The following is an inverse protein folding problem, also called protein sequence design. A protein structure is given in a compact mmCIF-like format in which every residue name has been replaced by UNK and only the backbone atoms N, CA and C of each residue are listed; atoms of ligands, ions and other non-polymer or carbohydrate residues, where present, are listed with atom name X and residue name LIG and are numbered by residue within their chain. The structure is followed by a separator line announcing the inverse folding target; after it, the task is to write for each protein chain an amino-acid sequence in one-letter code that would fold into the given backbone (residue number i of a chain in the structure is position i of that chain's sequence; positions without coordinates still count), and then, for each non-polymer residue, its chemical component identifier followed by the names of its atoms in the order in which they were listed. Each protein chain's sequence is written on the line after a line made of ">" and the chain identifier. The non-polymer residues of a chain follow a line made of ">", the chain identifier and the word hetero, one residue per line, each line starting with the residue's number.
data_IF_239314820849
#
_entry.id   IF_239314820849
#
_cell.length_a   1.000
_cell.length_b   1.000
_cell.length_c   1.000
_cell.angle_alpha   90.00
_cell.angle_beta   90.00
_cell.angle_gamma   90.00
#
_symmetry.space_group_name_H-M   'P 1'
#
loop_
_entity.id
_entity.type
_entity.pdbx_description
1 polymer ?
#
# COMPACT_ATOMS: atom_id res chain seq x y z
N UNK A 1 21.97 12.47 10.71
CA UNK A 1 21.86 13.78 9.72
C UNK A 1 20.33 13.58 9.03
N UNK A 2 19.19 14.13 9.00
CA UNK A 2 18.20 14.62 8.40
C UNK A 2 18.12 14.27 7.49
N UNK A 3 19.15 14.72 6.64
CA UNK A 3 18.90 14.08 5.77
C UNK A 3 19.41 12.42 5.09
N UNK A 4 20.20 12.16 5.78
CA UNK A 4 20.66 10.27 5.98
C UNK A 4 19.49 9.41 6.04
N UNK A 5 18.41 9.90 7.25
CA UNK A 5 17.30 9.00 7.44
C UNK A 5 16.27 9.06 5.97
N UNK A 6 16.11 10.73 5.43
CA UNK A 6 15.08 10.90 4.38
C UNK A 6 15.77 10.02 3.41
N UNK A 7 16.90 9.92 2.93
CA UNK A 7 17.61 8.87 1.91
C UNK A 7 16.77 7.10 2.20
N UNK A 8 16.78 7.11 3.84
CA UNK A 8 16.72 5.59 3.80
C UNK A 8 14.71 5.47 3.26
N UNK A 9 14.27 6.61 3.80
CA UNK A 9 12.95 6.27 3.58
C UNK A 9 12.71 5.88 1.87
N UNK A 10 12.87 6.73 0.89
CA UNK A 10 13.18 6.69 -0.46
C UNK A 10 13.44 5.74 -0.93
N UNK A 11 14.52 4.99 -0.51
CA UNK A 11 15.05 3.70 -0.73
C UNK A 11 14.30 2.87 -0.31
N UNK A 12 13.81 2.69 0.65
CA UNK A 12 13.01 1.78 1.32
C UNK A 12 11.37 1.76 0.54
N UNK A 13 10.74 2.86 0.38
CA UNK A 13 9.69 2.95 -0.49
C UNK A 13 10.12 2.33 -2.05
N UNK A 14 10.63 2.52 -2.85
CA UNK A 14 11.44 1.94 -3.91
C UNK A 14 11.85 0.62 -4.03
N UNK A 15 12.30 0.27 -2.91
CA UNK A 15 12.59 -1.43 -2.85
C UNK A 15 11.27 -1.47 -2.25
N UNK A 16 10.35 -1.70 -1.85
CA UNK A 16 9.36 -2.20 -1.06
C UNK A 16 7.95 -2.44 -2.15
N UNK A 17 8.04 -1.27 -3.16
CA UNK A 17 7.30 -0.71 -4.33
C UNK A 17 7.76 -1.14 -5.59
N UNK A 18 7.30 -1.85 -6.50
CA UNK A 18 8.17 -1.90 -7.87
C UNK A 18 6.60 -1.42 -9.28
N UNK A 19 6.58 -0.41 -9.97
CA UNK A 19 6.22 0.04 -10.74
C UNK A 19 5.36 -1.50 -11.56
N UNK A 20 3.82 -1.54 -11.29
CA UNK A 20 2.86 -2.60 -11.88
C UNK A 20 3.01 -3.87 -11.49
N UNK A 21 3.51 -3.65 -10.04
CA UNK A 21 3.11 -4.47 -8.97
C UNK A 21 1.40 -5.17 -9.61
N UNK A 22 1.26 -6.27 -9.47
CA UNK A 22 0.59 -7.15 -9.09
C UNK A 22 -0.06 -7.60 -7.74
N UNK A 23 -0.70 -7.85 -7.17
CA UNK A 23 -1.68 -8.10 -5.80
C UNK A 23 -2.85 -8.67 -5.90
N UNK A 24 -2.78 -10.06 -5.94
CA UNK A 24 -3.86 -11.05 -5.71
C UNK A 24 -4.17 -11.53 -4.54
N UNK A 25 -5.24 -10.63 -4.10
CA UNK A 25 -6.09 -10.81 -2.82
C UNK A 25 -6.99 -11.49 -2.87
N UNK A 26 -7.03 -12.65 -1.78
CA UNK A 26 -8.28 -13.43 -1.72
C UNK A 26 -8.10 -13.99 -0.63
N UNK A 27 -9.55 -13.66 0.11
CA UNK A 27 -9.83 -14.36 1.53
C UNK A 27 -9.82 -15.86 1.72
N UNK A 28 -9.44 -16.82 2.32
CA UNK A 28 -10.04 -17.82 2.51
C UNK A 28 -10.94 -18.18 3.02
N UNK A 29 -11.62 -19.07 2.41
CA UNK A 29 -13.15 -19.50 2.57
C UNK A 29 -14.37 -18.66 2.31
N UNK A 30 -15.27 -18.89 0.68
CA UNK A 30 -16.21 -18.57 0.42
C UNK A 30 -16.15 -16.85 -0.06
N UNK A 31 -14.88 -16.35 -0.53
CA UNK A 31 -14.57 -15.23 -1.46
C UNK A 31 -13.77 -15.58 -2.69
N UNK A 32 -14.16 -14.77 -4.16
CA UNK A 32 -13.42 -14.82 -5.04
C UNK A 32 -11.93 -14.39 -4.28
N UNK A 33 -10.47 -14.76 -4.74
CA UNK A 33 -9.27 -13.98 -5.50
C UNK A 33 -9.72 -13.17 -6.22
N UNK A 34 -9.27 -11.64 -5.83
CA UNK A 34 -9.69 -10.27 -6.86
C UNK A 34 -8.22 -10.35 -6.62
N UNK A 35 -7.48 -10.04 -8.46
CA UNK A 35 -6.38 -9.10 -8.75
C UNK A 35 -6.51 -7.91 -9.19
N UNK A 36 -5.27 -6.68 -8.02
CA UNK A 36 -5.64 -5.72 -8.48
C UNK A 36 -4.41 -5.33 -9.19
N UNK A 37 -4.46 -4.40 -10.30
CA UNK A 37 -3.41 -3.30 -10.12
C UNK A 37 -2.77 -2.22 -9.58
N UNK A 38 -2.03 -1.88 -9.36
CA UNK A 38 -1.16 -1.15 -8.57
C UNK A 38 -0.42 -0.03 -9.49
N UNK A 39 -1.33 1.31 -10.09
CA UNK A 39 -0.62 2.13 -10.46
C UNK A 39 0.20 3.71 -9.48
N UNK A 40 1.54 3.27 -9.59
CA UNK A 40 2.29 3.73 -8.40
C UNK A 40 2.66 5.09 -9.31
N UNK A 41 1.76 6.62 -8.05
CA UNK A 41 3.04 7.86 -8.73
C UNK A 41 4.13 7.97 -8.55
N UNK A 42 4.55 9.48 -9.16
CA UNK A 42 6.22 9.62 -8.18
C UNK A 42 6.19 9.65 -6.94
N UNK A 43 7.08 9.54 -6.48
CA UNK A 43 7.19 9.56 -4.91
C UNK A 43 7.83 11.25 -4.71
N UNK A 44 6.65 11.66 -3.24
CA UNK A 44 6.83 12.66 -2.73
C UNK A 44 7.52 13.19 -1.78
N UNK A 45 8.65 14.07 -1.58
CA UNK A 45 9.72 14.41 -0.65
C UNK A 45 9.51 15.21 0.17
N UNK A 46 9.11 15.21 1.48
CA UNK A 46 8.95 16.12 2.40
C UNK A 46 9.74 16.51 3.21
N UNK A 47 9.84 17.09 3.98
CA UNK A 47 10.94 17.46 5.18
C UNK A 47 11.01 16.32 6.48
N UNK A 48 10.38 15.73 6.92
CA UNK A 48 10.49 14.73 7.35
C UNK A 48 9.81 13.46 6.50
N UNK A 49 9.37 13.20 5.58
CA UNK A 49 8.34 12.36 5.47
C UNK A 49 8.71 12.26 3.72
N UNK A 50 8.68 10.85 3.40
CA UNK A 50 8.37 10.29 2.12
C UNK A 50 7.17 9.60 1.79
N UNK A 51 6.00 9.91 0.49
CA UNK A 51 4.89 9.57 0.82
C UNK A 51 5.00 9.15 -0.90
N UNK A 52 4.03 8.14 -1.55
CA UNK A 52 4.08 6.96 -2.63
C UNK A 52 2.50 7.43 -2.83
N UNK A 53 1.74 8.01 -3.69
CA UNK A 53 0.68 8.00 -4.14
C UNK A 53 -0.02 6.76 -4.67
N UNK A 54 -0.55 5.99 -4.66
CA UNK A 54 -0.97 4.69 -5.29
C UNK A 54 -2.43 4.66 -6.04
N UNK A 55 -2.53 4.49 -7.20
CA UNK A 55 -3.89 4.08 -7.45
C UNK A 55 -4.12 2.40 -7.85
N UNK A 56 -5.53 2.06 -7.47
CA UNK A 56 -5.70 0.52 -8.10
C UNK A 56 -6.75 0.60 -8.51
N UNK A 57 -6.55 -0.58 -9.67
CA UNK A 57 -8.04 -0.60 -10.46
C UNK A 57 -7.57 -2.21 -10.67
N UNK A 58 -9.31 -2.86 -10.81
CA UNK A 58 -9.24 -4.12 -10.88
C UNK A 58 -9.15 -4.57 -12.83
N UNK A 59 -8.43 -5.84 -13.29
CA UNK A 59 -8.14 -6.14 -14.21
C UNK A 59 -8.97 -7.17 -14.55
N UNK A 60 -10.05 -7.25 -13.95
CA UNK A 60 -11.12 -7.94 -14.56
C UNK A 60 -12.35 -6.86 -14.64
N UNK A 61 -13.10 -6.76 -15.77
CA UNK A 61 -14.42 -5.84 -16.12
C UNK A 61 -15.56 -6.13 -15.47
N UNK A 62 -15.22 -7.04 -14.15
CA UNK A 62 -15.92 -6.62 -12.66
C UNK A 62 -16.51 -5.39 -12.50
N UNK A 63 -17.97 -4.64 -12.72
CA UNK A 63 -18.17 -4.01 -11.44
C UNK A 63 -17.83 -3.80 -10.23
N UNK A 64 -17.62 -4.53 -9.39
CA UNK A 64 -17.87 -5.03 -8.32
C UNK A 64 -16.29 -4.92 -7.16
N UNK A 65 -15.58 -4.34 -7.95
CA UNK A 65 -14.17 -4.43 -7.59
C UNK A 65 -13.92 -2.42 -7.61
N UNK A 66 -13.89 -1.44 -7.06
CA UNK A 66 -13.99 -0.22 -6.85
C UNK A 66 -12.60 0.14 -6.64
N UNK A 67 -12.32 0.84 -7.36
CA UNK A 67 -11.09 1.65 -7.54
C UNK A 67 -10.60 2.92 -6.50
N UNK A 68 -9.33 2.49 -6.10
CA UNK A 68 -9.05 3.03 -4.77
C UNK A 68 -7.86 4.10 -5.46
N UNK A 69 -7.66 5.38 -4.54
CA UNK A 69 -6.77 6.13 -4.42
C UNK A 69 -6.36 6.27 -3.27
N UNK A 70 -4.71 5.94 -2.72
CA UNK A 70 -4.29 6.22 -1.29
C UNK A 70 -2.88 6.10 -1.36
N UNK A 71 -2.30 6.80 -0.59
CA UNK A 71 -1.10 7.08 0.14
C UNK A 71 -0.79 6.46 1.18
N UNK A 72 0.27 6.13 0.60
CA UNK A 72 1.61 5.73 1.43
C UNK A 72 2.46 6.75 1.65
N UNK A 73 2.57 6.88 3.79
CA UNK A 73 3.44 8.23 3.80
C UNK A 73 4.83 7.39 5.03
N UNK A 74 5.83 7.71 4.84
CA UNK A 74 6.74 7.02 6.02
C UNK A 74 7.18 8.42 6.53
N UNK A 75 6.99 8.57 7.78
CA UNK A 75 7.54 9.84 8.62
C UNK A 75 8.82 9.75 9.38
N UNK A 76 9.77 10.16 9.56
CA UNK A 76 10.70 9.94 10.73
C UNK A 76 10.18 10.61 12.17
N UNK A 77 9.90 9.64 13.35
CA UNK A 77 9.52 10.34 14.47
C UNK A 77 11.04 10.33 14.81
N UNK A 78 11.58 9.51 15.33
CA UNK A 78 13.58 9.79 16.11
C UNK A 78 14.13 8.76 15.08
N UNK A 79 15.31 8.82 15.73
CA UNK A 79 16.68 7.64 15.59
C UNK A 79 16.16 5.82 15.75
N UNK A 80 15.51 5.34 14.93
CA UNK A 80 15.14 3.65 15.09
C UNK A 80 13.62 3.88 15.02
N UNK A 81 12.87 4.92 14.66
CA UNK A 81 11.37 4.75 14.43
C UNK A 81 10.62 5.54 13.52
N UNK A 82 10.23 4.84 12.66
CA UNK A 82 9.29 5.15 11.59
C UNK A 82 8.33 5.08 11.12
N UNK A 83 6.99 5.69 11.19
CA UNK A 83 6.02 6.02 11.04
C UNK A 83 5.19 5.64 10.20
N UNK A 84 4.89 4.43 9.66
CA UNK A 84 4.19 4.02 8.46
C UNK A 84 2.52 4.18 8.24
N UNK A 85 2.30 5.27 7.55
CA UNK A 85 0.93 5.32 7.60
C UNK A 85 -0.05 5.15 5.95
N UNK A 86 -1.12 4.32 5.74
CA UNK A 86 -1.23 4.39 4.82
C UNK A 86 -3.00 4.87 4.79
N UNK A 87 -3.08 5.56 3.50
CA UNK A 87 -4.41 6.08 3.71
C UNK A 87 -5.49 5.98 2.66
N UNK A 88 -6.05 5.24 1.96
CA UNK A 88 -7.03 5.18 1.14
C UNK A 88 -8.35 5.72 1.08
N UNK A 89 -8.94 6.51 -0.23
CA UNK A 89 -10.35 6.02 -0.39
C UNK A 89 -10.61 5.04 -1.51
N UNK A 90 -11.96 4.89 -1.53
CA UNK A 90 -12.29 3.89 -2.27
C UNK A 90 -13.98 4.33 -2.32
N UNK A 91 -14.65 4.28 -3.75
CA UNK A 91 -16.02 4.61 -4.29
C UNK A 91 -16.95 3.24 -4.01
N UNK A 92 -17.31 2.83 -3.24
CA UNK A 92 -18.38 2.12 -3.25
C UNK A 92 -18.96 2.11 -4.70
N UNK A 93 -19.35 0.47 -5.55
CA UNK A 93 -19.98 0.66 -6.32
C UNK A 93 -21.69 0.18 -6.78
N UNK A 94 -22.44 0.19 -5.62
CA UNK A 94 -23.59 0.11 -5.67
C UNK A 94 -24.55 0.42 -4.73
N UNK A 95 -25.58 1.57 -5.05
CA UNK A 95 -26.70 2.46 -4.58
C UNK A 95 -27.92 1.24 -3.94
N UNK A 96 -27.69 1.14 -2.64
CA UNK A 96 -28.94 0.59 -1.49
C UNK A 96 -29.02 -0.47 -1.69
N UNK A 97 -28.86 -1.58 -2.27
CA UNK A 97 -29.73 -2.69 -1.95
C UNK A 97 -28.18 -3.80 -1.77
N UNK A 98 -26.58 -3.54 -2.23
CA UNK A 98 -25.53 -4.62 -1.99
C UNK A 98 -24.52 -3.89 -1.14
N UNK A 99 -25.11 -2.78 0.10
CA UNK A 99 -23.88 -1.70 0.49
C UNK A 99 -23.23 -2.68 1.47
N UNK A 100 -23.58 -3.60 2.57
CA UNK A 100 -23.21 -3.96 3.47
C UNK A 100 -22.24 -5.39 3.28
N UNK A 101 -22.99 -5.97 2.60
CA UNK A 101 -21.74 -7.59 2.28
C UNK A 101 -20.78 -7.38 0.98
N UNK A 102 -20.95 -5.95 -0.09
CA UNK A 102 -19.88 -5.39 -0.82
C UNK A 102 -19.11 -4.71 -0.15
N UNK A 103 -19.31 -3.94 1.07
CA UNK A 103 -18.25 -2.79 2.00
C UNK A 103 -17.24 -3.89 2.93
N UNK A 104 -17.94 -4.82 3.29
CA UNK A 104 -16.88 -5.84 3.76
C UNK A 104 -16.38 -6.81 3.55
N UNK A 105 -16.92 -7.50 2.18
CA UNK A 105 -15.54 -7.85 0.96
C UNK A 105 -14.44 -7.03 0.62
N UNK A 106 -14.80 -5.78 0.71
CA UNK A 106 -13.70 -4.73 -0.15
C UNK A 106 -13.08 -4.67 1.34
N UNK A 107 -13.62 -4.12 2.25
CA UNK A 107 -12.74 -3.55 3.63
C UNK A 107 -11.72 -4.59 3.69
N UNK A 108 -12.03 -5.86 3.27
CA UNK A 108 -11.14 -7.03 3.23
C UNK A 108 -9.93 -7.56 2.72
N UNK A 109 -10.51 -6.99 1.48
CA UNK A 109 -9.66 -6.79 0.03
C UNK A 109 -8.63 -5.88 0.51
N UNK A 110 -8.86 -4.65 0.80
CA UNK A 110 -8.09 -3.20 1.62
C UNK A 110 -6.94 -3.53 2.70
N UNK A 111 -7.87 -4.31 3.39
CA UNK A 111 -7.45 -4.08 4.83
C UNK A 111 -5.63 -5.81 4.06
N UNK A 112 -6.12 -6.26 3.50
CA UNK A 112 -5.38 -7.61 3.25
C UNK A 112 -4.38 -7.08 2.07
N UNK A 113 -4.42 -5.80 1.45
CA UNK A 113 -3.60 -5.27 0.52
C UNK A 113 -2.53 -4.35 1.42
N UNK A 114 -3.41 -3.57 2.55
CA UNK A 114 -2.18 -2.55 3.56
C UNK A 114 -1.38 -3.68 4.14
N UNK A 115 -1.76 -4.65 4.59
CA UNK A 115 -0.96 -5.90 5.41
C UNK A 115 0.15 -6.29 4.51
N UNK A 116 -0.03 -6.44 2.96
CA UNK A 116 0.83 -7.28 1.88
C UNK A 116 1.82 -6.09 1.87
N UNK A 117 1.41 -4.64 1.68
CA UNK A 117 2.44 -3.41 1.46
C UNK A 117 3.27 -3.51 2.59
N UNK A 118 2.70 -3.78 3.87
CA UNK A 118 3.46 -3.11 5.22
C UNK A 118 4.38 -4.66 5.14
N UNK A 119 3.98 -5.70 4.52
CA UNK A 119 5.45 -6.59 4.92
C UNK A 119 6.26 -6.44 3.89
N UNK A 120 5.92 -5.88 2.26
CA UNK A 120 6.86 -5.82 1.65
C UNK A 120 8.01 -4.44 2.61
N UNK A 121 7.54 -3.34 3.01
CA UNK A 121 8.19 -2.50 3.85
C UNK A 121 9.07 -3.01 5.15
N UNK A 122 8.67 -3.85 5.97
CA UNK A 122 9.30 -4.86 6.62
C UNK A 122 10.64 -5.68 5.77
N UNK A 123 10.45 -6.05 5.13
CA UNK A 123 11.23 -6.92 4.24
C UNK A 123 12.32 -6.16 3.41
N UNK A 124 11.92 -4.62 3.20
CA UNK A 124 12.96 -3.60 2.43
C UNK A 124 13.81 -3.15 3.79
N UNK A 125 13.17 -2.64 4.33
CA UNK A 125 14.04 -2.10 5.94
C UNK A 125 14.56 -3.02 6.69
N UNK A 126 14.46 -4.47 6.95
CA UNK A 126 15.19 -5.71 7.21
C UNK A 126 16.23 -5.67 6.29
N UNK A 127 16.32 -5.92 4.71
CA UNK A 127 17.03 -6.38 3.52
C UNK A 127 18.47 -5.02 3.97
N UNK A 128 18.16 -3.87 4.30
CA UNK A 128 18.95 -2.71 4.63
C UNK A 128 19.35 -2.60 5.32
N UNK A 129 18.87 -3.28 6.80
CA UNK A 129 19.72 -3.36 8.62
C UNK A 129 20.45 -4.24 8.30
N UNK A 130 20.62 -5.33 7.31
CA UNK A 130 21.20 -6.63 7.21
C UNK A 130 22.56 -5.96 6.51
N UNK A 131 22.14 -5.29 5.51
CA UNK A 131 23.34 -4.57 4.33
C UNK A 131 24.02 -3.86 5.17
N UNK A 132 23.74 -2.83 6.06
CA UNK A 132 24.74 -2.38 6.96
C UNK A 132 25.68 -2.68 7.93
N UNK A 133 25.27 -3.99 8.35
CA UNK A 133 25.69 -4.44 9.58
C UNK A 133 26.37 -5.43 9.25
N UNK A 134 26.80 -5.82 7.97
CA UNK A 134 27.84 -6.97 7.24
C UNK A 134 28.99 -5.56 6.73
#
# INVERSE_FOLDING_TARGET
>A
SMEAHQVDLVAWIERAMERGDEIVVGPGRGWPAVAVDLTLGDTIVGVDSVSLPLEWTSKSASTLIPAMTAEIALHSISDGLTHVQFRGRYQPPLAKAGRLLDAAGMHRVAEMTVRHILSRFKEAIEADLLARNL
#
